data_IF_115891767163
#
_entry.id   IF_115891767163
#
_cell.length_a   1.000
_cell.length_b   1.000
_cell.length_c   1.000
_cell.angle_alpha   90.00
_cell.angle_beta   90.00
_cell.angle_gamma   90.00
#
_symmetry.space_group_name_H-M   'P 1'
#
loop_
_entity.id
_entity.type
_entity.pdbx_description
1 polymer ?
#
# COMPACT_ATOMS: atom_id res chain seq x y z
N UNK A 1 -16.49 3.05 -3.31
CA UNK A 1 -16.95 1.58 -3.43
C UNK A 1 -16.30 1.04 -4.50
N UNK A 2 -15.76 -0.33 -4.58
CA UNK A 2 -14.59 -0.31 -6.00
C UNK A 2 -15.55 -1.37 -6.77
N UNK A 3 -15.53 -1.35 -7.95
CA UNK A 3 -16.17 -2.43 -9.03
C UNK A 3 -14.94 -3.04 -9.56
N UNK A 4 -14.98 -3.88 -9.99
CA UNK A 4 -13.89 -4.71 -11.01
C UNK A 4 -13.83 -4.06 -12.45
N UNK A 5 -13.50 -3.75 -13.19
CA UNK A 5 -13.36 -3.31 -14.04
C UNK A 5 -12.74 -4.67 -15.58
N UNK A 6 -13.93 -5.62 -15.84
CA UNK A 6 -14.30 -6.63 -16.63
C UNK A 6 -13.71 -6.22 -18.05
N UNK A 7 -14.28 -4.99 -18.93
CA UNK A 7 -14.75 -5.08 -20.00
C UNK A 7 -13.07 -4.85 -20.85
N UNK A 8 -13.13 -5.68 -22.04
CA UNK A 8 -12.17 -6.07 -23.00
C UNK A 8 -11.72 -4.49 -23.04
N UNK A 9 -12.41 -3.70 -23.43
CA UNK A 9 -12.25 -2.37 -23.89
C UNK A 9 -11.67 -1.40 -22.61
N UNK A 10 -12.42 -1.28 -21.69
CA UNK A 10 -12.01 -0.88 -20.18
C UNK A 10 -10.62 -1.23 -20.29
N UNK A 11 -10.35 -2.39 -20.05
CA UNK A 11 -8.90 -3.31 -19.31
C UNK A 11 -8.04 -2.58 -20.01
N UNK A 12 -7.87 -2.70 -21.65
CA UNK A 12 -7.04 -2.20 -22.55
C UNK A 12 -7.01 -0.54 -22.43
N UNK A 13 -8.00 0.38 -22.40
CA UNK A 13 -7.97 1.63 -21.68
C UNK A 13 -6.93 2.30 -20.92
N UNK A 14 -7.07 1.07 -19.68
CA UNK A 14 -6.91 1.08 -18.43
C UNK A 14 -5.19 1.06 -18.54
N UNK A 15 -4.96 -0.44 -19.44
CA UNK A 15 -3.27 -0.95 -19.38
C UNK A 15 -2.91 0.50 -20.31
N UNK A 16 -3.42 1.06 -21.09
CA UNK A 16 -2.56 2.11 -22.27
C UNK A 16 -2.11 3.23 -21.03
N UNK A 17 -3.20 3.58 -20.34
CA UNK A 17 -3.11 4.65 -18.94
C UNK A 17 -2.20 4.44 -18.30
N UNK A 18 -1.75 3.25 -17.75
CA UNK A 18 -1.09 2.58 -16.83
C UNK A 18 0.28 2.93 -17.35
N UNK A 19 0.53 2.76 -18.40
CA UNK A 19 2.09 2.45 -19.35
C UNK A 19 2.04 3.77 -19.82
N UNK A 20 1.34 4.60 -20.31
CA UNK A 20 1.74 5.73 -20.15
C UNK A 20 2.12 6.69 -19.30
N UNK A 21 1.58 6.63 -17.62
CA UNK A 21 1.61 7.01 -16.70
C UNK A 21 3.17 6.59 -16.27
N UNK A 22 3.34 5.36 -16.56
CA UNK A 22 5.26 4.78 -15.89
C UNK A 22 6.00 5.72 -17.14
N UNK A 23 5.87 5.56 -18.17
CA UNK A 23 6.81 6.23 -19.35
C UNK A 23 7.13 7.88 -19.13
N UNK A 24 5.53 8.18 -18.42
CA UNK A 24 5.72 9.30 -18.28
C UNK A 24 6.91 10.08 -16.73
N UNK A 25 6.66 8.83 -15.71
CA UNK A 25 7.63 9.25 -14.74
C UNK A 25 8.91 8.42 -14.50
N UNK A 26 8.75 7.39 -15.23
CA UNK A 26 10.27 6.63 -15.58
C UNK A 26 10.93 6.92 -17.14
N UNK A 27 11.33 8.39 -17.29
CA UNK A 27 11.90 8.72 -18.41
C UNK A 27 12.60 7.98 -19.54
N UNK A 28 13.50 7.09 -18.58
CA UNK A 28 14.88 6.29 -19.31
C UNK A 28 14.30 5.11 -19.75
N UNK A 29 14.91 4.40 -21.10
CA UNK A 29 15.24 3.19 -21.32
C UNK A 29 16.40 2.87 -21.54
N UNK A 30 16.78 1.36 -20.75
CA UNK A 30 17.54 0.53 -20.68
C UNK A 30 17.79 -0.64 -21.70
N UNK A 31 18.91 -1.05 -21.68
CA UNK A 31 18.69 -2.46 -22.04
C UNK A 31 19.28 -3.71 -21.57
N UNK A 32 18.08 -4.72 -20.80
CA UNK A 32 18.95 -5.31 -19.84
C UNK A 32 18.04 -7.30 -19.96
N UNK A 33 18.50 -7.91 -19.50
CA UNK A 33 17.46 -9.21 -19.15
C UNK A 33 16.94 -9.15 -18.14
N UNK A 34 15.90 -10.05 -18.56
CA UNK A 34 15.12 -10.24 -17.29
C UNK A 34 14.84 -11.89 -16.53
N UNK A 35 15.10 -12.13 -15.62
CA UNK A 35 14.87 -13.50 -15.21
C UNK A 35 14.05 -13.57 -14.66
N UNK A 36 12.79 -15.04 -15.22
CA UNK A 36 12.12 -15.36 -14.18
C UNK A 36 12.07 -17.13 -14.24
N UNK A 37 11.71 -17.67 -13.11
CA UNK A 37 10.99 -18.84 -12.67
C UNK A 37 10.81 -19.94 -14.66
N UNK A 38 11.74 -20.27 -14.71
CA UNK A 38 12.07 -21.35 -16.56
C UNK A 38 11.80 -20.13 -17.41
N UNK A 39 12.37 -19.24 -17.65
CA UNK A 39 13.12 -18.43 -18.30
C UNK A 39 13.92 -17.12 -18.22
N UNK A 40 14.21 -16.69 -19.45
CA UNK A 40 14.82 -15.41 -18.91
C UNK A 40 14.34 -14.54 -20.62
N UNK A 41 14.04 -12.96 -20.47
CA UNK A 41 13.83 -11.96 -21.18
C UNK A 41 15.18 -12.16 -21.81
N UNK A 42 15.64 -12.05 -22.78
CA UNK A 42 16.91 -11.12 -23.00
C UNK A 42 16.97 -10.31 -23.95
N UNK A 43 17.21 -9.07 -23.46
CA UNK A 43 17.47 -7.77 -24.24
C UNK A 43 16.28 -6.95 -24.49
N UNK A 44 15.86 -7.22 -23.25
CA UNK A 44 14.61 -6.23 -22.49
C UNK A 44 14.81 -5.01 -22.39
N UNK A 45 13.59 -3.72 -23.35
CA UNK A 45 13.91 -2.47 -23.30
C UNK A 45 13.06 -2.06 -22.19
N UNK A 46 13.41 -1.71 -21.11
CA UNK A 46 12.65 -1.55 -19.97
C UNK A 46 12.88 0.20 -20.02
N UNK A 47 11.92 0.28 -19.08
CA UNK A 47 11.53 1.87 -18.49
C UNK A 47 12.02 1.67 -17.33
N UNK A 48 13.07 3.02 -17.20
CA UNK A 48 13.40 3.21 -15.50
C UNK A 48 13.37 4.90 -15.30
N UNK A 49 13.59 5.39 -13.88
CA UNK A 49 13.49 6.19 -13.10
C UNK A 49 14.91 6.19 -12.91
N UNK A 50 16.21 5.19 -13.32
CA UNK A 50 17.27 5.05 -12.70
C UNK A 50 17.27 4.35 -11.17
N UNK A 51 16.34 4.35 -10.69
CA UNK A 51 16.19 2.96 -9.37
C UNK A 51 15.34 2.32 -9.53
N UNK A 52 14.18 2.10 -10.45
CA UNK A 52 13.05 1.34 -10.63
C UNK A 52 12.84 0.68 -11.84
N UNK A 53 12.41 -0.39 -12.45
CA UNK A 53 12.10 -0.46 -13.48
C UNK A 53 11.18 -1.42 -14.08
N UNK A 54 10.31 -0.70 -15.04
CA UNK A 54 9.17 -1.33 -15.52
C UNK A 54 9.32 -2.07 -16.84
N UNK A 55 8.57 -3.03 -17.16
CA UNK A 55 8.45 -3.88 -18.48
C UNK A 55 7.19 -4.66 -18.49
N UNK A 56 6.27 -4.01 -19.73
CA UNK A 56 5.18 -4.98 -19.81
C UNK A 56 5.49 -5.96 -21.09
N UNK A 57 4.91 -7.12 -21.57
CA UNK A 57 4.72 -7.31 -22.78
C UNK A 57 2.97 -7.73 -22.82
N UNK A 58 2.58 -8.59 -24.08
CA UNK A 58 1.42 -9.61 -24.13
C UNK A 58 1.89 -10.97 -23.86
N UNK A 59 1.22 -11.81 -23.25
CA UNK A 59 1.88 -13.20 -22.66
C UNK A 59 0.12 -14.11 -23.59
N UNK A 60 0.37 -13.91 -24.61
CA UNK A 60 -0.60 -15.17 -24.89
C UNK A 60 -0.05 -15.68 -26.49
N UNK A 61 -1.26 -16.91 -26.41
CA UNK A 61 -0.72 -18.44 -27.63
C UNK A 61 -1.49 -18.94 -27.39
N UNK A 62 -1.55 -19.91 -28.42
CA UNK A 62 -2.57 -21.20 -28.34
C UNK A 62 -2.82 -22.29 -26.97
N UNK A 63 -1.20 -21.83 -26.69
CA UNK A 63 -1.10 -23.31 -25.65
C UNK A 63 -0.46 -22.37 -24.53
N UNK A 64 -1.45 -20.90 -23.84
CA UNK A 64 -1.35 -20.53 -22.92
C UNK A 64 -2.31 -20.56 -22.17
N UNK A 65 -2.31 -21.40 -21.14
CA UNK A 65 -3.71 -22.01 -20.24
C UNK A 65 -4.27 -20.50 -19.59
N UNK A 66 -3.62 -19.85 -19.32
CA UNK A 66 -3.99 -18.09 -19.29
C UNK A 66 -3.48 -16.79 -19.51
N UNK A 67 -4.11 -16.58 -20.51
CA UNK A 67 -3.95 -15.45 -21.41
C UNK A 67 -3.70 -13.85 -20.44
N UNK A 68 -2.81 -13.78 -20.56
CA UNK A 68 -2.77 -11.85 -19.51
C UNK A 68 -1.40 -11.14 -20.09
N UNK A 69 -1.49 -9.71 -20.06
CA UNK A 69 -0.46 -8.90 -20.14
C UNK A 69 0.62 -8.95 -18.78
N UNK A 70 1.98 -8.93 -18.93
CA UNK A 70 3.11 -9.31 -18.45
C UNK A 70 3.06 -7.69 -17.80
N UNK A 71 2.93 -7.27 -16.24
CA UNK A 71 3.83 -6.12 -15.89
C UNK A 71 4.82 -6.54 -14.44
N UNK A 72 5.37 -6.20 -15.19
CA UNK A 72 6.52 -6.78 -14.44
C UNK A 72 7.69 -5.08 -13.84
N UNK A 73 7.48 -5.30 -12.50
CA UNK A 73 8.25 -4.50 -11.83
C UNK A 73 9.43 -4.95 -11.06
N UNK A 74 10.88 -4.42 -10.78
CA UNK A 74 11.90 -4.11 -10.28
C UNK A 74 12.72 -3.10 -9.56
N UNK A 75 13.45 -3.24 -9.23
CA UNK A 75 14.71 -2.15 -8.79
C UNK A 75 15.93 -2.66 -9.79
N UNK A 76 16.17 -1.48 -9.96
CA UNK A 76 17.49 -1.34 -11.26
C UNK A 76 18.83 -2.12 -10.54
N UNK A 77 19.51 -2.55 -10.79
CA UNK A 77 20.65 -3.49 -10.44
C UNK A 77 22.11 -3.07 -11.61
N UNK A 78 23.19 -3.22 -11.30
CA UNK A 78 24.62 -2.65 -11.92
C UNK A 78 24.38 -4.08 -12.67
N UNK A 79 23.82 -5.49 -12.12
CA UNK A 79 23.86 -6.93 -13.02
C UNK A 79 23.40 -6.84 -14.72
N UNK A 80 24.04 -7.41 -15.52
CA UNK A 80 23.23 -7.68 -16.59
C UNK A 80 22.14 -7.94 -16.48
N UNK A 81 21.54 -8.60 -15.67
CA UNK A 81 20.01 -9.73 -15.35
C UNK A 81 19.65 -8.49 -14.59
N UNK A 82 18.45 -8.48 -14.68
CA UNK A 82 17.19 -7.73 -13.78
C UNK A 82 16.46 -8.98 -12.73
N UNK A 83 15.88 -8.92 -12.14
CA UNK A 83 15.35 -9.38 -11.03
C UNK A 83 13.86 -9.00 -10.96
N UNK A 84 12.95 -9.57 -10.67
CA UNK A 84 11.60 -8.74 -10.63
C UNK A 84 11.04 -8.80 -9.11
N UNK A 85 11.01 -7.84 -8.63
CA UNK A 85 10.66 -7.90 -7.94
C UNK A 85 9.18 -8.33 -7.22
N UNK A 86 7.97 -7.87 -8.17
CA UNK A 86 6.53 -8.12 -8.36
C UNK A 86 5.88 -8.40 -9.68
N UNK A 87 5.36 -9.13 -10.02
CA UNK A 87 4.33 -9.00 -10.94
C UNK A 87 2.91 -8.79 -10.40
N UNK A 88 2.35 -7.57 -11.25
CA UNK A 88 0.89 -6.95 -11.19
C UNK A 88 0.36 -7.38 -12.93
N UNK A 89 0.36 -9.02 -13.09
CA UNK A 89 -0.08 -8.92 -14.52
C UNK A 89 -1.52 -8.75 -14.57
N UNK A 90 -2.23 -8.85 -15.23
CA UNK A 90 -3.74 -8.10 -16.08
C UNK A 90 -4.40 -9.09 -16.97
N UNK A 91 -5.63 -9.82 -16.80
CA UNK A 91 -5.89 -9.84 -18.07
C UNK A 91 -6.69 -9.28 -18.72
N UNK A 92 -6.93 -9.89 -20.08
CA UNK A 92 -7.54 -8.53 -21.36
C UNK A 92 -9.20 -8.55 -21.04
N UNK A 93 -9.68 -9.49 -20.12
CA UNK A 93 -11.53 -9.89 -20.09
C UNK A 93 -11.68 -10.17 -18.40
N UNK A 94 -12.93 -10.19 -18.15
CA UNK A 94 -13.33 -10.62 -16.94
C UNK A 94 -12.86 -10.74 -16.04
N UNK A 95 -13.67 -11.32 -15.05
CA UNK A 95 -12.62 -12.20 -13.62
C UNK A 95 -11.38 -12.92 -13.62
N UNK A 96 -10.79 -12.94 -13.43
CA UNK A 96 -10.12 -14.73 -13.07
C UNK A 96 -8.73 -13.91 -12.56
N UNK A 97 -9.33 -15.21 -10.78
CA UNK A 97 -8.75 -15.40 -9.23
C UNK A 97 -7.70 -15.95 -9.70
N UNK A 98 -6.86 -16.25 -10.55
CA UNK A 98 -5.99 -16.92 -10.65
C UNK A 98 -4.57 -15.74 -10.85
N UNK A 99 -5.38 -14.68 -11.36
CA UNK A 99 -4.09 -13.62 -12.41
C UNK A 99 -4.24 -12.63 -10.70
N UNK A 100 -3.06 -11.87 -10.21
CA UNK A 100 -2.98 -11.54 -9.06
C UNK A 100 -3.46 -9.66 -9.22
N UNK A 101 -2.96 -9.28 -10.29
CA UNK A 101 -3.08 -8.14 -10.81
C UNK A 101 -4.36 -7.38 -11.55
N UNK A 102 -5.35 -6.35 -11.58
CA UNK A 102 -6.70 -6.40 -11.96
C UNK A 102 -6.46 -4.82 -12.17
N UNK A 103 -7.48 -4.09 -12.62
CA UNK A 103 -8.31 -3.32 -12.64
C UNK A 103 -9.59 -2.93 -11.94
N UNK A 104 -9.45 -1.74 -11.11
CA UNK A 104 -10.61 -1.34 -10.37
C UNK A 104 -11.20 0.26 -10.39
N UNK A 105 -12.16 0.02 -10.79
CA UNK A 105 -12.92 1.75 -10.71
C UNK A 105 -13.97 1.70 -9.02
N UNK A 106 -13.18 3.28 -9.00
CA UNK A 106 -13.61 3.97 -7.64
C UNK A 106 -15.40 4.03 -7.93
N UNK A 107 -16.15 4.00 -7.68
CA UNK A 107 -17.67 4.02 -8.22
C UNK A 107 -18.25 5.60 -7.76
N UNK A 108 -17.34 6.45 -6.35
CA UNK A 108 -17.30 7.91 -6.46
C UNK A 108 -16.61 8.67 -7.09
N UNK A 109 -15.44 8.58 -7.29
CA UNK A 109 -14.76 9.39 -7.93
C UNK A 109 -14.58 9.11 -10.20
N UNK A 110 -15.04 7.74 -10.23
CA UNK A 110 -14.92 7.15 -11.37
C UNK A 110 -13.43 6.78 -11.89
N UNK A 111 -12.31 7.40 -11.18
CA UNK A 111 -11.00 6.84 -11.02
C UNK A 111 -10.74 5.42 -10.90
N UNK A 112 -9.66 5.05 -11.97
CA UNK A 112 -9.21 3.83 -12.14
C UNK A 112 -7.88 3.43 -11.43
N UNK A 113 -7.57 2.39 -11.10
CA UNK A 113 -6.69 1.82 -10.04
C UNK A 113 -6.14 0.60 -10.67
N UNK A 114 -4.83 0.25 -11.03
CA UNK A 114 -4.05 -1.17 -10.72
C UNK A 114 -4.34 -1.54 -9.65
N UNK A 115 -4.96 -2.96 -9.34
CA UNK A 115 -4.72 -3.64 -7.73
C UNK A 115 -3.94 -4.79 -7.77
N UNK A 116 -3.76 -5.08 -7.35
CA UNK A 116 -2.73 -6.79 -6.59
C UNK A 116 -3.34 -7.49 -5.47
N UNK A 117 -3.73 -8.67 -5.75
CA UNK A 117 -4.15 -9.27 -4.43
C UNK A 117 -3.44 -9.62 -3.40
N UNK A 118 -2.37 -8.98 -3.65
CA UNK A 118 -1.07 -9.29 -2.15
C UNK A 118 -0.66 -10.65 -1.88
N UNK A 119 -0.94 -11.38 -3.13
CA UNK A 119 -0.21 -12.66 -3.38
C UNK A 119 1.43 -12.17 -3.83
N UNK A 120 2.07 -12.52 -2.86
CA UNK A 120 4.07 -12.85 -2.60
C UNK A 120 3.91 -13.92 -3.39
N UNK A 121 4.65 -14.64 -4.33
CA UNK A 121 5.20 -15.65 -4.89
C UNK A 121 6.82 -15.79 -4.48
N UNK A 122 7.66 -16.99 -4.28
CA UNK A 122 8.81 -17.52 -4.07
C UNK A 122 9.23 -18.75 -3.76
N UNK A 123 8.36 -19.64 -3.85
CA UNK A 123 8.53 -20.88 -3.56
C UNK A 123 8.81 -20.87 -2.13
N UNK A 124 9.43 -20.21 -1.56
CA UNK A 124 9.65 -20.37 0.03
C UNK A 124 8.70 -20.64 1.19
N UNK A 125 8.45 -21.65 1.58
CA UNK A 125 7.62 -21.60 2.85
C UNK A 125 7.61 -20.77 4.00
N UNK A 126 6.21 -20.18 4.13
CA UNK A 126 5.57 -19.00 4.64
C UNK A 126 5.75 -17.81 3.90
N UNK A 127 5.79 -17.96 2.81
CA UNK A 127 5.67 -16.86 1.75
C UNK A 127 4.59 -16.58 1.19
N UNK A 128 3.69 -15.89 1.60
CA UNK A 128 2.25 -16.08 1.31
C UNK A 128 1.85 -14.83 1.98
N UNK A 129 0.37 -14.10 1.27
CA UNK A 129 -0.59 -12.95 1.13
C UNK A 129 -0.79 -12.78 2.58
N UNK A 130 -1.12 -13.75 3.31
CA UNK A 130 -1.45 -13.20 5.11
C UNK A 130 -0.11 -12.76 5.72
N UNK A 131 0.79 -13.27 5.24
CA UNK A 131 2.45 -12.85 5.85
C UNK A 131 2.30 -11.88 5.48
N UNK A 132 2.64 -11.81 3.76
CA UNK A 132 3.05 -10.14 3.62
C UNK A 132 1.48 -8.77 3.89
N UNK A 133 0.48 -9.24 3.90
CA UNK A 133 -0.39 -8.72 4.79
C UNK A 133 0.11 -8.07 6.66
N UNK A 134 0.25 -9.05 7.09
CA UNK A 134 0.10 -9.19 8.49
C UNK A 134 1.98 -8.22 8.25
N UNK A 135 2.90 -8.39 7.78
CA UNK A 135 3.86 -7.63 8.22
C UNK A 135 3.73 -6.48 7.49
N UNK A 136 3.45 -5.86 6.49
CA UNK A 136 2.88 -4.69 5.99
C UNK A 136 1.55 -4.03 6.55
N UNK A 137 0.95 -4.74 7.31
CA UNK A 137 -0.18 -3.84 7.98
C UNK A 137 -1.18 -3.35 7.20
N UNK A 138 -1.17 -4.17 5.90
CA UNK A 138 -1.73 -3.68 4.93
C UNK A 138 -3.43 -4.47 4.70
N UNK A 139 -4.29 -3.36 4.24
CA UNK A 139 -5.36 -4.30 4.24
C UNK A 139 -6.57 -4.05 2.99
N UNK A 140 -6.42 -5.01 2.68
CA UNK A 140 -7.07 -5.44 1.25
C UNK A 140 -8.54 -4.71 1.23
N UNK A 141 -8.69 -3.87 0.14
CA UNK A 141 -10.38 -3.43 -0.13
C UNK A 141 -10.87 -4.79 -0.93
N UNK A 142 -11.82 -4.46 -0.32
CA UNK A 142 -13.30 -4.90 -1.24
C UNK A 142 -13.67 -4.41 -2.67
N UNK A 143 -13.28 -5.36 -3.64
CA UNK A 143 -13.66 -5.02 -4.91
C UNK A 143 -14.70 -5.69 -5.27
N UNK A 144 -15.90 -5.49 -5.67
CA UNK A 144 -17.26 -6.11 -6.69
C UNK A 144 -16.90 -6.33 -7.88
N UNK A 145 -17.01 -7.11 -8.17
CA UNK A 145 -17.78 -7.84 -9.82
C UNK A 145 -19.06 -7.91 -10.27
N UNK A 146 -19.51 -7.96 -11.05
CA UNK A 146 -20.72 -7.77 -12.31
C UNK A 146 -21.71 -8.43 -11.55
N UNK A 147 -21.12 -9.96 -10.77
CA UNK A 147 -21.83 -10.87 -10.50
C UNK A 147 -22.60 -10.32 -9.04
N UNK A 148 -21.92 -8.94 -8.22
CA UNK A 148 -21.76 -8.51 -7.15
C UNK A 148 -21.10 -9.78 -6.13
N UNK A 149 -20.02 -10.56 -6.73
CA UNK A 149 -18.61 -11.29 -5.70
C UNK A 149 -17.60 -10.38 -5.80
N UNK A 150 -17.02 -10.79 -4.15
CA UNK A 150 -16.35 -9.95 -4.12
C UNK A 150 -15.03 -10.47 -4.31
N UNK A 151 -13.83 -9.18 -4.24
CA UNK A 151 -12.08 -9.56 -5.18
C UNK A 151 -11.45 -8.52 -4.23
N UNK A 152 -11.28 -8.89 -3.65
CA UNK A 152 -9.68 -8.12 -2.81
C UNK A 152 -8.38 -7.97 -3.23
N UNK A 153 -8.05 -6.81 -3.17
CA UNK A 153 -7.28 -5.55 -3.49
C UNK A 153 -5.96 -4.74 -2.49
N UNK A 154 -5.35 -4.71 -2.96
CA UNK A 154 -4.19 -3.48 -2.48
C UNK A 154 -4.24 -2.53 -3.68
N UNK A 155 -4.39 -1.48 -3.72
CA UNK A 155 -4.32 -0.31 -4.46
C UNK A 155 -2.88 -0.31 -4.40
N UNK A 156 -2.15 -0.57 -5.95
CA UNK A 156 -0.88 -0.42 -5.99
C UNK A 156 -0.53 1.43 -7.26
N UNK A 157 -1.52 1.46 -7.62
CA UNK A 157 -0.74 3.08 -8.54
C UNK A 157 -2.36 3.38 -8.70
N UNK A 158 -3.32 4.68 -8.77
CA UNK A 158 -4.21 5.53 -9.98
C UNK A 158 -2.91 5.25 -11.56
N UNK A 159 -4.07 4.64 -12.32
CA UNK A 159 -3.48 4.75 -14.29
C UNK A 159 -3.75 5.91 -14.91
N UNK A 160 -4.33 6.67 -14.19
CA UNK A 160 -4.13 8.40 -14.29
C UNK A 160 -4.04 8.98 -13.57
N UNK A 161 -3.47 10.68 -13.83
CA UNK A 161 -3.64 11.32 -12.54
C UNK A 161 -1.93 12.00 -12.47
N UNK A 162 -1.87 12.61 -11.41
CA UNK A 162 -0.60 13.20 -11.11
C UNK A 162 0.36 12.74 -9.95
N UNK A 163 1.76 12.26 -10.10
CA UNK A 163 2.58 11.54 -8.53
C UNK A 163 1.94 9.74 -8.97
N UNK A 164 1.31 9.54 -10.03
CA UNK A 164 0.34 8.19 -9.56
C UNK A 164 1.49 6.99 -10.06
N UNK A 165 2.73 7.08 -9.73
CA UNK A 165 4.36 6.18 -10.30
C UNK A 165 4.62 6.19 -8.25
N UNK A 166 4.60 7.09 -7.48
CA UNK A 166 5.23 6.76 -6.10
C UNK A 166 4.43 5.56 -5.54
N UNK A 167 2.70 5.30 -5.12
CA UNK A 167 2.18 4.31 -5.06
C UNK A 167 2.89 2.87 -5.22
N UNK A 168 3.06 2.82 -6.47
CA UNK A 168 3.39 2.11 -7.16
C UNK A 168 5.06 1.52 -6.91
N UNK A 169 5.91 2.26 -6.54
CA UNK A 169 7.28 2.42 -6.14
C UNK A 169 7.26 2.21 -4.51
N UNK A 170 6.48 2.60 -3.82
CA UNK A 170 6.44 2.19 -2.15
C UNK A 170 5.33 0.77 -1.93
N UNK A 171 4.52 0.35 -3.15
CA UNK A 171 4.25 -1.08 -3.31
C UNK A 171 5.54 -2.38 -3.62
N UNK A 172 6.15 -1.52 -4.40
CA UNK A 172 7.45 -2.34 -5.08
C UNK A 172 8.50 -2.35 -3.56
N UNK A 173 8.55 -1.29 -3.10
CA UNK A 173 9.66 -1.16 -1.72
C UNK A 173 9.34 -2.19 -0.64
N UNK A 174 7.65 -2.44 -0.50
CA UNK A 174 7.18 -3.29 0.84
C UNK A 174 7.30 -5.23 0.37
N UNK A 175 7.21 -4.77 -1.38
CA UNK A 175 7.25 -6.18 -1.36
C UNK A 175 8.82 -6.69 -1.62
N UNK A 176 10.01 -5.98 -1.65
CA UNK A 176 11.24 -6.06 -1.74
C UNK A 176 11.75 -6.45 -0.25
N UNK A 177 11.13 -5.24 0.61
CA UNK A 177 11.85 -5.15 2.40
C UNK A 177 11.08 -6.18 2.93
N UNK A 178 9.93 -6.85 2.26
CA UNK A 178 9.14 -8.41 2.76
C UNK A 178 10.11 -9.60 2.19
N UNK A 179 10.92 -9.32 1.01
CA UNK A 179 11.11 -10.66 0.82
C UNK A 179 12.32 -10.72 1.47
N UNK A 180 13.28 -9.55 1.36
CA UNK A 180 14.48 -9.43 2.43
C UNK A 180 14.06 -10.35 4.08
N UNK A 181 13.37 -9.55 5.05
CA UNK A 181 12.59 -9.73 5.80
C UNK A 181 12.58 -11.25 5.91
N UNK A 182 12.17 -11.99 5.25
CA UNK A 182 12.17 -13.18 4.63
C UNK A 182 13.49 -13.99 4.99
N UNK A 183 14.01 -13.62 4.03
CA UNK A 183 16.11 -13.97 3.76
C UNK A 183 16.17 -13.92 5.28
N UNK A 184 16.06 -12.82 5.85
CA UNK A 184 16.58 -12.68 7.65
C UNK A 184 16.16 -13.68 8.71
N UNK A 185 14.90 -14.14 8.42
CA UNK A 185 14.35 -15.05 9.18
C UNK A 185 13.31 -14.13 9.76
N UNK A 186 13.12 -12.88 10.01
CA UNK A 186 12.26 -12.08 11.06
C UNK A 186 10.73 -12.53 10.83
N UNK A 187 10.13 -13.43 9.79
CA UNK A 187 8.88 -14.21 9.72
C UNK A 187 8.98 -15.16 10.91
N UNK A 188 10.20 -15.73 10.98
CA UNK A 188 9.67 -17.43 12.60
C UNK A 188 9.84 -16.88 13.68
N UNK A 189 9.85 -15.16 14.17
CA UNK A 189 9.91 -14.72 14.98
C UNK A 189 8.69 -15.32 15.75
N UNK A 190 8.75 -15.31 17.06
CA UNK A 190 7.24 -15.46 17.74
C UNK A 190 6.23 -14.78 17.92
N UNK A 191 6.89 -13.13 18.03
CA UNK A 191 6.15 -12.18 17.60
C UNK A 191 5.11 -11.85 16.48
N UNK A 192 6.21 -12.21 15.58
CA UNK A 192 5.65 -11.95 13.98
C UNK A 192 4.51 -12.91 13.58
N UNK A 193 4.74 -14.44 14.47
CA UNK A 193 3.61 -15.36 14.04
C UNK A 193 2.28 -14.72 15.17
N UNK A 194 2.39 -14.51 16.01
CA UNK A 194 1.56 -13.43 17.33
C UNK A 194 0.61 -12.67 16.23
N UNK A 195 1.50 -11.81 16.11
CA UNK A 195 1.01 -10.73 14.52
C UNK A 195 0.39 -10.98 13.93
N UNK A 196 0.35 -12.27 12.92
CA UNK A 196 0.16 -13.16 11.74
C UNK A 196 -1.40 -13.54 11.91
N UNK A 197 -1.26 -14.00 13.88
CA UNK A 197 -2.94 -15.13 14.09
C UNK A 197 -3.26 -13.41 14.38
N UNK A 198 -3.34 -12.75 14.95
CA UNK A 198 -3.79 -11.47 15.21
C UNK A 198 -4.82 -11.15 14.00
N UNK A 199 -3.92 -10.74 13.08
CA UNK A 199 -4.25 -10.59 11.94
C UNK A 199 -5.30 -11.12 11.17
N UNK A 200 -4.98 -12.50 10.78
CA UNK A 200 -6.08 -13.47 10.65
C UNK A 200 -7.72 -13.69 11.05
N UNK A 201 -7.39 -13.82 12.39
CA UNK A 201 -8.78 -13.22 13.78
C UNK A 201 -9.21 -12.53 12.89
N UNK A 202 -9.19 -11.40 12.73
CA UNK A 202 -9.48 -10.06 12.35
C UNK A 202 -10.25 -10.17 11.24
N UNK A 203 -9.40 -10.21 10.25
CA UNK A 203 -9.81 -10.52 8.91
C UNK A 203 -11.39 -11.98 8.92
N UNK A 204 -10.78 -12.78 9.87
CA UNK A 204 -11.88 -13.66 9.72
C UNK A 204 -13.17 -13.41 10.26
N UNK A 205 -13.64 -12.60 11.16
CA UNK A 205 -14.41 -11.77 11.68
C UNK A 205 -14.47 -10.97 10.73
N UNK A 206 -14.49 -10.00 10.39
CA UNK A 206 -14.91 -9.01 9.43
C UNK A 206 -15.62 -9.71 8.15
N UNK A 207 -15.95 -10.87 7.90
CA UNK A 207 -16.66 -11.58 6.73
C UNK A 207 -17.70 -12.00 7.31
N UNK A 208 -18.23 -11.38 8.69
CA UNK A 208 -19.71 -12.26 8.99
C UNK A 208 -20.60 -11.09 8.76
N UNK A 209 -20.70 -9.42 8.92
CA UNK A 209 -21.26 -8.38 8.63
C UNK A 209 -20.77 -7.43 7.67
N UNK A 210 -20.84 -7.11 6.55
CA UNK A 210 -20.93 -6.33 5.75
C UNK A 210 -22.00 -5.20 5.77
N UNK A 211 -21.30 -3.86 6.41
CA UNK A 211 -21.54 -2.62 5.97
C UNK A 211 -20.22 -1.62 5.17
N UNK A 212 -20.51 -1.63 3.36
CA UNK A 212 -19.21 -1.27 2.51
C UNK A 212 -19.35 0.66 3.39
N UNK A 213 -18.02 0.04 4.00
CA UNK A 213 -17.15 1.70 4.10
C UNK A 213 -16.98 2.18 3.19
N UNK A 214 -17.42 3.43 3.24
CA UNK A 214 -17.33 4.61 2.42
C UNK A 214 -15.80 5.03 2.04
N UNK A 215 -15.46 5.03 0.82
CA UNK A 215 -13.92 5.48 0.58
C UNK A 215 -13.89 6.61 0.70
N UNK A 216 -12.66 6.97 1.56
CA UNK A 216 -11.95 8.50 1.50
C UNK A 216 -11.42 8.52 0.48
N UNK A 217 -10.55 9.68 0.15
CA UNK A 217 -10.41 10.47 -1.44
C UNK A 217 -8.74 9.38 -1.96
N UNK A 218 -9.32 8.80 -2.56
CA UNK A 218 -8.25 7.49 -2.70
C UNK A 218 -6.81 7.78 -3.60
N UNK A 219 -6.49 9.08 -4.34
CA UNK A 219 -5.55 9.32 -4.29
C UNK A 219 -4.30 9.57 -3.39
N UNK A 220 -5.14 9.60 -2.15
CA UNK A 220 -4.27 9.57 -0.19
C UNK A 220 -3.93 7.92 -0.05
N UNK A 221 -5.26 7.10 -0.22
CA UNK A 221 -5.40 5.71 0.32
C UNK A 221 -3.77 5.31 -0.44
N UNK A 222 -3.83 5.56 -1.90
CA UNK A 222 -2.49 5.09 -1.98
C UNK A 222 -1.23 5.23 -1.38
N UNK A 223 -1.49 6.42 -1.24
CA UNK A 223 0.14 7.05 0.16
C UNK A 223 -0.09 7.32 1.28
N UNK A 224 -1.03 6.63 2.17
CA UNK A 224 -1.28 6.75 3.54
C UNK A 224 -0.25 5.62 4.43
N UNK A 225 0.53 4.88 3.26
CA UNK A 225 1.31 4.14 4.28
C UNK A 225 2.93 5.15 3.94
N UNK A 226 2.74 5.61 2.78
CA UNK A 226 3.93 6.27 2.44
C UNK A 226 4.38 7.87 3.90
N UNK A 227 2.80 8.25 4.10
CA UNK A 227 3.11 9.04 5.16
C UNK A 227 3.40 8.45 6.31
N UNK A 228 2.59 7.20 7.12
CA UNK A 228 2.94 6.62 8.26
C UNK A 228 4.60 6.60 8.23
N UNK A 229 5.20 5.82 7.31
CA UNK A 229 6.73 5.91 6.85
C UNK A 229 7.65 6.89 7.24
N UNK A 230 6.81 8.23 6.73
CA UNK A 230 7.85 9.38 7.49
C UNK A 230 7.59 9.68 8.06
N UNK A 231 6.40 9.65 9.32
CA UNK A 231 6.49 9.45 10.60
C UNK A 231 7.09 8.75 11.31
N UNK A 232 7.09 7.30 10.99
CA UNK A 232 8.19 6.79 11.42
C UNK A 232 9.41 6.77 11.47
N UNK A 233 10.12 7.20 10.08
CA UNK A 233 11.44 8.13 10.33
C UNK A 233 11.67 9.65 10.94
N UNK A 234 10.84 10.12 11.02
CA UNK A 234 10.59 11.22 12.08
C UNK A 234 10.70 11.17 13.34
N UNK A 235 10.15 9.86 13.27
CA UNK A 235 9.54 9.88 15.12
C UNK A 235 11.25 8.71 15.49
N UNK A 236 11.62 8.25 14.72
CA UNK A 236 12.90 7.46 15.11
C UNK A 236 14.10 8.44 15.02
N UNK A 237 14.33 9.63 14.25
CA UNK A 237 15.29 10.51 14.40
C UNK A 237 15.28 11.08 15.22
N UNK A 238 14.07 11.48 16.23
CA UNK A 238 14.13 12.17 17.33
C UNK A 238 14.64 11.29 18.68
N UNK A 239 14.95 11.59 19.66
CA UNK A 239 15.04 11.04 20.88
C UNK A 239 13.67 10.16 21.77
N UNK A 240 14.09 9.28 21.42
CA UNK A 240 13.15 7.73 22.31
C UNK A 240 13.16 7.50 23.76
N UNK A 241 12.57 8.02 24.41
CA UNK A 241 12.21 7.24 26.06
C UNK A 241 13.26 5.88 26.26
N UNK A 242 13.71 5.87 26.95
CA UNK A 242 14.75 5.13 27.27
C UNK A 242 13.59 3.28 27.13
N UNK A 243 14.60 2.40 26.76
CA UNK A 243 14.07 0.95 26.38
C UNK A 243 12.56 1.27 25.91
N UNK A 244 12.16 2.26 25.12
CA UNK A 244 11.06 2.45 24.30
C UNK A 244 11.34 1.53 22.68
N UNK A 245 10.56 1.19 22.00
CA UNK A 245 10.48 0.53 20.68
C UNK A 245 9.32 1.17 20.12
N UNK A 246 9.28 1.69 18.83
CA UNK A 246 8.12 1.86 17.84
C UNK A 246 7.15 0.73 17.33
N UNK A 247 6.14 0.78 17.23
CA UNK A 247 5.16 -0.20 17.14
C UNK A 247 3.83 -0.11 16.13
N UNK A 248 3.90 -0.83 14.89
CA UNK A 248 2.74 -0.97 14.45
C UNK A 248 2.05 -2.02 14.84
N UNK A 249 0.40 -1.74 14.07
CA UNK A 249 -0.58 -2.81 14.31
C UNK A 249 -1.94 -2.39 13.51
N UNK A 250 -2.92 -3.32 13.45
CA UNK A 250 -3.90 -3.11 12.57
C UNK A 250 -4.16 -2.07 13.21
N UNK A 251 -4.76 -1.54 14.48
CA UNK A 251 -5.37 -0.26 14.85
C UNK A 251 -5.02 0.73 15.25
N UNK A 252 -3.53 0.67 15.15
CA UNK A 252 -2.83 1.98 15.62
C UNK A 252 -1.50 1.89 14.08
N UNK A 253 -1.57 3.04 13.59
CA UNK A 253 -0.84 3.14 12.37
C UNK A 253 0.83 3.61 12.71
N UNK A 254 0.78 4.30 14.13
CA UNK A 254 2.58 4.01 14.98
C UNK A 254 1.94 4.32 15.97
N UNK A 255 3.11 3.84 17.02
CA UNK A 255 3.04 4.22 18.76
C UNK A 255 4.48 3.97 18.78
N UNK A 256 5.00 4.12 19.95
CA UNK A 256 5.68 4.22 20.87
C UNK A 256 5.50 3.44 22.00
N UNK A 257 5.99 2.17 22.54
CA UNK A 257 5.77 1.39 23.97
C UNK A 257 7.11 1.33 24.42
N UNK A 258 6.98 1.12 25.89
CA UNK A 258 8.27 0.78 26.82
C UNK A 258 7.08 -0.58 27.46
N UNK A 259 8.19 -1.40 27.30
CA UNK A 259 7.88 -3.02 27.50
C UNK A 259 6.23 -2.97 26.64
N UNK A 260 5.25 -3.14 27.28
CA UNK A 260 4.31 -3.68 26.83
C UNK A 260 3.01 -2.37 26.93
N UNK A 261 3.85 -1.62 27.51
CA UNK A 261 2.39 0.09 27.28
C UNK A 261 3.13 0.64 26.28
N UNK A 262 1.59 1.39 25.67
CA UNK A 262 1.75 2.38 24.90
C UNK A 262 1.95 3.75 25.55
N UNK A 263 3.06 4.39 24.81
CA UNK A 263 3.00 5.44 25.65
C UNK A 263 2.97 7.04 24.48
N UNK A 264 2.84 6.45 23.51
CA UNK A 264 2.67 7.50 22.27
C UNK A 264 1.99 6.58 21.12
N UNK A 265 0.38 7.41 20.92
CA UNK A 265 0.12 6.92 19.60
C UNK A 265 -0.18 7.93 18.67
N UNK A 266 0.19 7.82 17.42
CA UNK A 266 -0.09 8.58 16.14
C UNK A 266 -1.17 8.06 15.32
N UNK A 267 -2.02 8.73 14.75
CA UNK A 267 -2.93 8.20 14.06
C UNK A 267 -3.04 9.32 12.92
N UNK A 268 -2.94 8.73 11.35
CA UNK A 268 -2.76 9.37 9.98
C UNK A 268 -4.24 9.42 9.40
N UNK A 269 -4.67 10.87 9.25
CA UNK A 269 -5.32 11.11 8.41
C UNK A 269 -5.08 11.71 7.06
N UNK A 270 -5.28 11.41 5.57
CA UNK A 270 -4.93 12.19 4.74
C UNK A 270 -6.06 13.71 3.88
N UNK A 271 -6.71 13.52 4.80
CA UNK A 271 -7.96 14.71 4.86
C UNK A 271 -8.55 15.47 6.07
N UNK A 272 -8.42 16.66 6.47
CA UNK A 272 -8.82 17.32 7.70
C UNK A 272 -10.53 17.52 7.96
N UNK A 273 -10.90 17.10 6.97
CA UNK A 273 -12.57 16.73 6.68
C UNK A 273 -13.17 16.15 7.96
N UNK A 274 -13.94 16.76 8.57
CA UNK A 274 -14.86 16.19 9.83
C UNK A 274 -15.19 14.77 10.14
N UNK A 275 -15.26 13.77 9.15
CA UNK A 275 -15.99 12.95 9.55
C UNK A 275 -14.50 11.79 9.53
N UNK A 276 -13.07 12.23 9.04
CA UNK A 276 -11.90 11.96 8.87
C UNK A 276 -11.51 12.74 10.20
N UNK A 277 -11.69 13.37 10.63
CA UNK A 277 -11.18 13.99 12.55
C UNK A 277 -11.72 13.66 13.58
N UNK A 278 -13.11 12.93 13.05
CA UNK A 278 -13.86 12.32 14.06
C UNK A 278 -13.86 10.79 14.57
N UNK A 279 -13.58 10.17 13.70
CA UNK A 279 -13.19 9.25 13.38
C UNK A 279 -11.48 8.85 13.98
N UNK A 280 -10.67 10.06 13.65
CA UNK A 280 -8.79 10.00 14.52
C UNK A 280 -9.57 9.54 15.83
N UNK A 281 -10.28 10.76 16.07
CA UNK A 281 -10.59 11.24 17.39
C UNK A 281 -10.64 9.54 18.53
N UNK A 282 -11.61 9.51 17.71
CA UNK A 282 -12.32 7.78 18.55
C UNK A 282 -10.95 6.90 18.82
N UNK A 283 -10.29 6.61 17.28
CA UNK A 283 -9.54 5.67 17.40
C UNK A 283 -7.88 5.94 18.06
N UNK A 284 -7.48 7.38 18.24
CA UNK A 284 -6.68 7.68 19.19
C UNK A 284 -7.28 7.77 21.09
N UNK A 285 -8.25 8.10 21.12
CA UNK A 285 -9.00 7.52 22.72
C UNK A 285 -9.32 6.81 22.72
N UNK A 286 -9.35 5.50 21.66
CA UNK A 286 -9.28 3.67 22.11
C UNK A 286 -8.10 3.06 22.17
N UNK A 287 -7.16 3.84 21.13
CA UNK A 287 -5.92 2.94 21.52
C UNK A 287 -4.62 3.69 22.37
N UNK A 288 -5.02 4.59 22.50
CA UNK A 288 -4.34 5.52 23.75
C UNK A 288 -4.43 5.61 24.85
N UNK A 289 -4.84 4.20 25.58
CA UNK A 289 -5.96 4.26 26.78
C UNK A 289 -5.00 4.59 28.04
N UNK A 290 -3.70 4.57 28.03
CA UNK A 290 -2.92 4.96 29.11
C UNK A 290 -3.63 6.38 29.38
N UNK A 291 -3.52 7.32 30.74
CA UNK A 291 -3.57 8.45 30.90
C UNK A 291 -2.40 8.95 30.76
N UNK A 292 -1.31 8.91 30.26
CA UNK A 292 0.00 9.17 30.10
C UNK A 292 0.44 8.73 28.74
N UNK A 293 -0.45 8.21 27.98
CA UNK A 293 -0.31 7.92 26.83
C UNK A 293 -0.22 9.12 25.67
N UNK A 294 0.78 9.81 25.35
CA UNK A 294 0.74 11.28 24.09
C UNK A 294 -0.20 10.43 22.95
N UNK A 295 -1.23 11.59 22.69
CA UNK A 295 -2.07 11.11 21.33
C UNK A 295 -1.82 12.29 20.12
N UNK A 296 -1.64 11.88 19.23
CA UNK A 296 -0.98 12.75 18.09
C UNK A 296 -2.00 12.41 17.11
N UNK A 297 -2.33 13.19 16.57
CA UNK A 297 -3.03 13.62 15.02
C UNK A 297 -2.37 13.92 14.21
N UNK A 298 -2.19 13.59 12.87
CA UNK A 298 -1.25 13.58 11.86
C UNK A 298 -2.29 14.20 10.73
N UNK A 299 -2.02 15.10 10.08
CA UNK A 299 -2.71 15.94 9.01
C UNK A 299 -2.20 16.55 8.42
N UNK A 300 -2.58 16.78 6.71
CA UNK A 300 -2.27 17.41 5.85
C UNK A 300 -2.29 19.11 6.17
N UNK A 301 -0.61 19.39 6.02
CA UNK A 301 -0.15 20.58 6.52
C UNK A 301 -0.98 22.30 5.65
N UNK A 302 -1.84 21.60 4.20
CA UNK A 302 -1.90 22.37 3.38
C UNK A 302 -3.98 22.82 3.43
N UNK A 303 -4.08 21.86 4.70
CA UNK A 303 -5.87 21.74 4.91
C UNK A 303 -6.02 22.21 6.02
N UNK A 304 -6.86 23.40 6.10
CA UNK A 304 -7.41 24.26 7.56
C UNK A 304 -8.17 23.16 8.20
N UNK A 305 -7.66 22.92 9.84
CA UNK A 305 -8.75 22.66 10.82
C UNK A 305 -9.71 23.59 11.42
N UNK A 306 -10.94 22.96 10.96
CA UNK A 306 -12.16 23.93 11.93
C UNK A 306 -11.59 24.11 13.17
N UNK A 307 -11.66 25.86 13.95
CA UNK A 307 -11.50 26.45 14.99
C UNK A 307 -12.26 25.22 16.16
N UNK A 308 -13.54 25.15 15.90
CA UNK A 308 -13.94 23.88 16.78
C UNK A 308 -13.57 22.72 17.01
N UNK A 309 -12.88 22.08 16.03
CA UNK A 309 -11.98 20.81 15.81
C UNK A 309 -10.77 21.28 16.84
N UNK A 310 -10.22 22.27 16.47
CA UNK A 310 -8.79 22.33 17.00
C UNK A 310 -8.94 22.74 18.56
N UNK A 311 -10.18 23.51 18.98
CA UNK A 311 -10.47 23.62 20.13
C UNK A 311 -10.79 22.17 21.24
N UNK A 312 -11.20 21.57 20.28
CA UNK A 312 -11.73 19.68 20.96
C UNK A 312 -10.47 19.40 20.99
N UNK A 313 -9.18 19.39 19.46
CA UNK A 313 -7.78 18.63 20.09
C UNK A 313 -7.24 18.98 21.59
N UNK A 314 -7.07 20.22 21.60
CA UNK A 314 -6.63 20.96 22.17
C UNK A 314 -7.48 20.15 23.96
N UNK A 315 -8.61 20.11 24.05
CA UNK A 315 -9.24 19.65 25.48
C UNK A 315 -8.88 18.59 25.51
N UNK A 316 -8.86 17.85 24.62
CA UNK A 316 -8.79 15.89 24.44
C UNK A 316 -6.68 15.88 24.73
N UNK A 317 -6.21 17.18 24.91
CA UNK A 317 -5.34 16.64 24.86
C UNK A 317 -4.60 16.35 23.55
N UNK A 318 -5.02 16.23 22.59
CA UNK A 318 -4.36 15.56 21.33
C UNK A 318 -3.02 16.42 20.64
N UNK A 319 -2.18 16.07 20.31
CA UNK A 319 -1.22 17.18 19.58
C UNK A 319 -1.10 16.69 18.09
N UNK A 320 -1.42 18.08 17.28
CA UNK A 320 -1.25 18.11 16.30
C UNK A 320 0.14 17.93 15.63
N UNK A 321 0.27 16.93 14.78
CA UNK A 321 1.27 16.88 13.92
C UNK A 321 0.56 17.34 12.52
N UNK A 322 2.12 17.90 11.45
CA UNK A 322 1.53 18.33 10.21
C UNK A 322 2.22 17.70 9.03
N UNK A 323 1.98 17.49 7.77
CA UNK A 323 2.93 16.73 7.08
C UNK A 323 2.15 17.59 5.59
N UNK A 324 3.78 17.97 4.38
CA UNK A 324 3.57 17.98 3.56
C UNK A 324 3.91 17.00 2.33
N UNK A 325 2.40 17.13 1.15
CA UNK A 325 2.78 15.60 0.30
C UNK A 325 2.88 16.40 -0.79
N UNK A 326 4.49 15.86 -1.35
CA UNK A 326 4.68 16.44 -2.73
C UNK A 326 4.74 14.91 -3.81
N UNK A 327 4.97 15.38 -5.11
CA UNK A 327 4.91 14.30 -5.76
C UNK A 327 5.89 13.27 -5.76
N UNK A 328 6.48 13.34 -5.21
CA UNK A 328 8.22 12.21 -5.01
C UNK A 328 8.34 12.64 -3.32
N UNK A 329 8.02 13.21 -2.23
CA UNK A 329 8.22 12.65 -1.01
C UNK A 329 7.24 13.18 -0.09
N UNK A 330 6.87 12.75 1.33
CA UNK A 330 6.67 13.31 2.48
C UNK A 330 7.25 14.00 3.41
N UNK A 331 7.07 15.26 3.92
CA UNK A 331 7.83 15.57 4.40
C UNK A 331 6.79 16.26 6.36
N UNK A 332 6.97 15.56 7.50
CA UNK A 332 6.95 15.78 8.55
C UNK A 332 7.14 17.52 9.29
N UNK A 333 6.10 18.18 9.27
CA UNK A 333 6.37 19.20 9.89
C UNK A 333 6.33 19.69 11.38
N UNK A 334 7.00 19.66 12.25
CA UNK A 334 6.79 19.84 13.88
C UNK A 334 6.91 21.22 13.75
N UNK A 335 5.74 21.56 14.49
CA UNK A 335 5.70 22.94 14.98
C UNK A 335 6.97 23.65 15.93
#
# INVERSE_FOLDING_TARGET
MFTLIESREEISKAQHHLELAIHRDFQQKIKKNIGYPGGTVFDAQVQTDGTYWFWSTDHVGKDVINPRRLNWFGLVSDSQSLDISVEINTVYEGRNDRIAGFFARDSETGSIYLMHSGRVGGGTEGVGKEAFLAWTNQQPIEVLDSSGDVKEGIVVMPVQGIAVTQPAIFYINNIANFKQAVRDGELTSPEFQKKKKVFSDFFSESHGRRQVKRSEEIDYISRHGEIVDAVYAWRNSNSLPEKSHLVKNLYIDLGVAIDNNLVEVYEVKTSSNRINIYTAIGQLMVHGVSNQCQRTLVLPHDQELAQDLQDTLERLNITLLTFKLNKKSVTIISS
#
